data_IF_805355124356
#
_entry.id   IF_805355124356
#
_cell.length_a   1.000
_cell.length_b   1.000
_cell.length_c   1.000
_cell.angle_alpha   90.00
_cell.angle_beta   90.00
_cell.angle_gamma   90.00
#
_symmetry.space_group_name_H-M   'P 1'
#
loop_
_entity.id
_entity.type
_entity.pdbx_description
1 polymer ?
#
# COMPACT_ATOMS: atom_id res chain seq x y z
N UNK A 1 -10.09 -2.25 21.18
CA UNK A 1 -10.54 -2.04 19.99
C UNK A 1 -8.77 -0.62 19.36
N UNK A 2 -8.43 0.56 19.74
CA UNK A 2 -7.62 1.62 18.96
C UNK A 2 -6.72 0.57 19.05
N UNK A 3 -5.96 -0.57 20.16
CA UNK A 3 -4.68 -1.03 20.31
C UNK A 3 -4.30 -1.85 19.50
N UNK A 4 -6.09 -2.98 18.95
CA UNK A 4 -5.95 -4.06 17.89
C UNK A 4 -5.66 -3.24 16.30
N UNK A 5 -6.38 -2.35 16.58
CA UNK A 5 -6.10 -1.58 15.03
C UNK A 5 -5.01 -0.86 14.40
N UNK A 6 -3.95 -0.86 15.59
CA UNK A 6 -2.54 -0.08 15.92
C UNK A 6 -1.71 -1.41 15.15
N UNK A 7 -2.42 -2.40 15.76
CA UNK A 7 -1.27 -4.01 15.59
C UNK A 7 -1.68 -4.18 14.36
N UNK A 8 -2.74 -4.03 13.87
CA UNK A 8 -3.51 -4.58 12.45
C UNK A 8 -2.39 -4.07 11.37
N UNK A 9 -2.47 -2.74 11.44
CA UNK A 9 -1.72 -1.69 10.55
C UNK A 9 -0.22 -1.62 10.63
N UNK A 10 0.64 -2.23 12.00
CA UNK A 10 2.14 -2.99 12.02
C UNK A 10 2.24 -3.81 10.87
N UNK A 11 1.03 -5.11 11.47
CA UNK A 11 1.34 -6.69 10.41
C UNK A 11 1.28 -6.05 9.25
N UNK A 12 0.41 -5.17 8.71
CA UNK A 12 -0.15 -4.99 6.99
C UNK A 12 0.88 -4.63 6.52
N UNK A 13 1.43 -3.56 7.18
CA UNK A 13 2.95 -2.55 6.66
C UNK A 13 3.85 -3.48 6.64
N UNK A 14 3.90 -4.07 7.90
CA UNK A 14 5.24 -5.24 7.51
C UNK A 14 5.39 -5.77 5.93
N UNK A 15 3.83 -6.46 6.18
CA UNK A 15 3.55 -7.34 4.58
C UNK A 15 3.50 -6.46 3.57
N UNK A 16 2.63 -5.70 3.39
CA UNK A 16 2.75 -4.70 2.42
C UNK A 16 4.75 -4.19 1.92
N UNK A 17 5.60 -4.12 2.89
CA UNK A 17 6.78 -3.54 2.74
C UNK A 17 7.55 -4.62 2.05
N UNK A 18 7.32 -6.09 2.51
CA UNK A 18 7.96 -7.57 1.77
C UNK A 18 7.39 -7.84 0.41
N UNK A 19 5.76 -7.48 0.55
CA UNK A 19 5.66 -7.81 -0.94
C UNK A 19 5.57 -7.11 -1.79
N UNK A 20 5.45 -5.78 -1.69
CA UNK A 20 5.11 -4.40 -2.63
C UNK A 20 6.64 -3.67 -2.21
N UNK A 21 7.46 -3.89 -1.66
CA UNK A 21 8.62 -2.96 -1.77
C UNK A 21 9.34 -2.53 -2.76
N UNK A 22 9.03 -3.50 -3.52
CA UNK A 22 10.15 -3.58 -4.88
C UNK A 22 9.02 -3.14 -5.84
N UNK A 23 7.74 -2.89 -5.59
CA UNK A 23 7.03 -2.15 -6.63
C UNK A 23 7.09 -0.90 -8.00
N UNK A 24 7.98 -1.05 -9.19
CA UNK A 24 8.19 -0.07 -9.65
C UNK A 24 6.93 0.48 -10.60
N UNK A 25 6.25 1.38 -10.56
CA UNK A 25 5.78 2.30 -11.43
C UNK A 25 6.24 2.62 -13.06
N UNK A 26 5.75 1.73 -14.15
CA UNK A 26 6.37 2.52 -15.79
C UNK A 26 5.06 2.70 -16.07
N UNK A 27 5.30 2.97 -17.28
CA UNK A 27 4.37 3.55 -18.49
C UNK A 27 3.56 2.12 -18.25
N UNK A 28 4.25 0.93 -18.50
CA UNK A 28 3.40 -0.49 -18.70
C UNK A 28 2.13 -0.68 -17.75
N UNK A 29 3.15 0.06 -16.73
CA UNK A 29 2.19 -0.34 -14.93
C UNK A 29 1.86 0.92 -14.60
N UNK A 30 0.66 1.13 -14.63
CA UNK A 30 0.15 2.54 -14.29
C UNK A 30 -0.35 2.68 -13.13
N UNK A 31 0.51 2.77 -11.97
CA UNK A 31 0.35 3.08 -11.08
C UNK A 31 -1.04 3.82 -10.09
N UNK A 32 -2.61 4.05 -10.56
CA UNK A 32 -3.33 4.40 -10.25
C UNK A 32 -3.45 4.52 -8.71
N UNK A 33 -2.74 5.34 -8.24
CA UNK A 33 -3.41 5.73 -6.43
C UNK A 33 -1.56 5.40 -6.18
N UNK A 34 -0.66 4.73 -6.58
CA UNK A 34 0.69 4.87 -6.12
C UNK A 34 1.44 6.04 -6.53
N UNK A 35 2.05 6.67 -5.78
CA UNK A 35 2.89 8.11 -6.25
C UNK A 35 3.57 8.15 -5.18
N UNK A 36 4.98 8.68 -5.13
CA UNK A 36 6.02 9.68 -4.49
C UNK A 36 5.69 8.98 -2.93
N UNK A 37 4.50 9.79 -2.58
CA UNK A 37 4.14 10.40 -1.50
C UNK A 37 2.89 9.19 -0.79
N UNK A 38 2.91 7.71 -1.75
CA UNK A 38 2.42 6.56 -1.29
C UNK A 38 2.69 5.59 -1.81
N UNK A 39 4.04 4.81 -0.95
CA UNK A 39 4.45 3.65 -1.78
C UNK A 39 4.70 3.03 -0.60
N UNK A 40 5.06 1.33 -0.41
CA UNK A 40 5.44 0.14 -0.02
C UNK A 40 6.57 0.22 0.32
N UNK A 41 7.81 1.15 -0.24
CA UNK A 41 9.23 0.87 -0.47
C UNK A 41 10.19 1.28 1.08
N UNK A 42 9.18 2.01 1.91
CA UNK A 42 10.02 2.53 3.48
C UNK A 42 8.84 2.18 4.25
N UNK A 43 9.17 1.67 5.36
CA UNK A 43 7.61 1.24 6.69
C UNK A 43 7.04 2.40 6.71
N UNK A 44 7.63 3.82 7.08
CA UNK A 44 6.97 4.79 7.25
C UNK A 44 5.73 5.16 6.13
N UNK A 45 6.27 5.34 4.67
CA UNK A 45 5.17 5.13 3.70
C UNK A 45 4.53 3.95 3.68
N UNK A 46 4.62 3.17 3.85
CA UNK A 46 3.98 2.21 3.73
C UNK A 46 2.61 2.13 4.56
N UNK A 47 3.00 2.69 5.98
CA UNK A 47 2.22 2.79 7.54
C UNK A 47 1.27 4.03 6.40
N UNK A 48 1.98 5.27 6.22
CA UNK A 48 0.93 6.52 5.63
C UNK A 48 -0.38 5.58 4.60
N UNK A 49 0.59 5.24 3.58
CA UNK A 49 -0.56 4.12 2.45
C UNK A 49 -1.41 3.25 3.21
N UNK A 50 -1.53 2.66 4.00
CA UNK A 50 -2.34 1.88 4.61
C UNK A 50 -3.45 3.05 5.58
N UNK A 51 -2.87 3.86 5.88
CA UNK A 51 -3.84 4.66 6.35
C UNK A 51 -4.89 5.63 5.68
N UNK A 52 -4.03 6.06 4.18
CA UNK A 52 -5.02 6.03 3.34
C UNK A 52 -5.88 5.26 2.91
N UNK A 53 -5.67 3.94 2.52
CA UNK A 53 -6.66 2.69 2.22
C UNK A 53 -7.46 2.73 3.07
N UNK A 54 -7.71 2.66 4.75
CA UNK A 54 -8.16 2.81 5.78
C UNK A 54 -9.55 3.74 5.46
N UNK A 55 -9.12 4.97 5.48
CA UNK A 55 -9.85 5.91 5.08
C UNK A 55 -10.79 6.13 3.87
N UNK A 56 -10.96 4.76 3.28
CA UNK A 56 -11.37 4.57 1.40
C UNK A 56 -10.90 6.05 0.65
N UNK A 57 -9.53 6.36 1.12
CA UNK A 57 -9.40 7.60 -0.04
C UNK A 57 -8.47 6.43 -1.07
N UNK A 58 -9.35 6.47 -2.42
CA UNK A 58 -8.66 6.21 -3.59
C UNK A 58 -7.88 4.78 -3.24
N UNK A 59 -8.47 3.54 -2.44
CA UNK A 59 -8.21 2.36 -2.68
C UNK A 59 -8.57 1.38 -3.92
N UNK A 60 -9.35 1.58 -4.43
CA UNK A 60 -9.91 0.90 -5.69
C UNK A 60 -8.45 1.13 -6.71
N UNK A 61 -7.98 1.92 -7.01
CA UNK A 61 -6.84 1.92 -7.56
C UNK A 61 -5.62 1.48 -7.10
N UNK A 62 -5.30 1.53 -5.63
CA UNK A 62 -4.13 0.92 -5.19
C UNK A 62 -4.68 -1.19 -5.14
N UNK A 63 -5.49 -1.30 -4.71
CA UNK A 63 -6.06 -2.70 -4.95
C UNK A 63 -5.75 -3.62 -6.48
N UNK A 64 -6.27 -2.52 -7.56
CA UNK A 64 -6.27 -3.02 -9.32
C UNK A 64 -4.72 -3.39 -9.13
N UNK A 65 -3.98 -2.37 -8.65
CA UNK A 65 -2.64 -2.47 -9.17
C UNK A 65 -1.98 -3.76 -8.44
N UNK A 66 -2.16 -4.03 -6.95
CA UNK A 66 -1.50 -5.21 -6.42
C UNK A 66 -2.15 -6.32 -6.69
N UNK A 67 -3.48 -6.29 -7.78
CA UNK A 67 -4.33 -7.51 -8.15
C UNK A 67 -3.54 -7.84 -9.34
N UNK A 68 -2.99 -7.04 -9.71
CA UNK A 68 -2.38 -7.31 -11.08
C UNK A 68 -0.92 -7.37 -11.20
N UNK A 69 -0.18 -7.55 -9.84
CA UNK A 69 0.55 -8.59 -10.09
C UNK A 69 0.95 -10.10 -9.47
N UNK A 70 -0.16 -10.45 -8.93
CA UNK A 70 -0.57 -11.93 -8.47
C UNK A 70 -1.28 -12.66 -9.91
N UNK A 71 -1.77 -11.89 -10.73
CA UNK A 71 -2.53 -12.06 -11.82
C UNK A 71 -1.46 -11.79 -12.95
#
# INVERSE_FOLDING_TARGET
VFYLFFLLFLIFTALGVELFGKLECSEERSCTGLDKHAHFKGFGMALLTLFRIATDDNWKGIMKVTLSLFL
#
